data_IF_740131048275
#
_entry.id   IF_740131048275
#
_cell.length_a   1.000
_cell.length_b   1.000
_cell.length_c   1.000
_cell.angle_alpha   90.00
_cell.angle_beta   90.00
_cell.angle_gamma   90.00
#
_symmetry.space_group_name_H-M   'P 1'
#
loop_
_entity.id
_entity.type
_entity.pdbx_description
1 polymer ?
#
# COMPACT_ATOMS: atom_id res chain seq x y z
N UNK A 1 1.38 -37.25 -53.85
CA UNK A 1 0.92 -37.07 -52.57
C UNK A 1 1.72 -35.90 -51.99
N UNK A 2 0.82 -34.75 -51.56
CA UNK A 2 1.15 -33.75 -51.43
C UNK A 2 1.64 -33.63 -49.54
N UNK A 3 2.87 -33.49 -49.73
CA UNK A 3 3.49 -33.37 -48.30
C UNK A 3 3.49 -32.23 -47.57
N UNK A 4 1.90 -32.76 -46.14
CA UNK A 4 1.83 -31.62 -45.84
C UNK A 4 2.15 -30.87 -44.76
N UNK A 5 2.37 -29.19 -44.95
CA UNK A 5 3.00 -28.33 -44.41
C UNK A 5 2.92 -28.45 -43.08
N UNK A 6 4.56 -28.92 -42.51
CA UNK A 6 4.17 -29.18 -40.95
C UNK A 6 4.96 -27.59 -40.35
N UNK A 7 3.44 -26.92 -40.09
CA UNK A 7 3.36 -25.88 -39.42
C UNK A 7 3.06 -26.41 -38.08
N UNK A 8 4.32 -25.82 -36.99
CA UNK A 8 4.05 -26.31 -35.66
C UNK A 8 2.59 -25.21 -35.09
N UNK A 9 2.34 -26.53 -34.53
CA UNK A 9 0.81 -26.50 -33.97
C UNK A 9 1.09 -25.15 -32.87
N UNK A 10 -0.21 -24.33 -33.19
CA UNK A 10 -0.31 -23.33 -32.24
C UNK A 10 -1.18 -23.23 -31.22
N UNK A 11 0.34 -23.84 -30.08
CA UNK A 11 0.21 -23.97 -28.77
C UNK A 11 -0.56 -22.31 -27.93
N UNK A 12 -1.34 -22.46 -28.01
CA UNK A 12 -1.92 -21.37 -27.23
C UNK A 12 -1.82 -21.69 -25.48
N UNK A 13 -0.53 -20.88 -24.81
CA UNK A 13 -0.35 -21.11 -23.23
C UNK A 13 -0.42 -20.03 -22.35
N UNK A 14 -1.64 -20.04 -21.90
CA UNK A 14 -1.88 -18.64 -20.85
C UNK A 14 -0.41 -18.85 -19.87
N UNK A 15 -0.34 -17.58 -19.84
CA UNK A 15 1.33 -17.74 -19.28
C UNK A 15 1.11 -16.99 -17.52
N UNK A 16 0.17 -16.37 -17.28
CA UNK A 16 -0.55 -15.93 -15.85
C UNK A 16 -1.64 -16.61 -14.83
N UNK A 17 -0.98 -17.92 -15.18
CA UNK A 17 -2.50 -18.98 -14.50
C UNK A 17 -1.72 -19.15 -13.08
N UNK A 18 -2.80 -18.48 -12.14
CA UNK A 18 -2.62 -19.59 -10.43
C UNK A 18 -3.04 -20.97 -10.59
N UNK A 19 -2.90 -21.98 -9.93
CA UNK A 19 -3.14 -23.53 -9.89
C UNK A 19 -3.75 -23.08 -8.63
N UNK A 20 -5.38 -23.75 -8.11
CA UNK A 20 -5.67 -24.12 -6.83
C UNK A 20 -5.67 -25.71 -6.55
N UNK A 21 -4.95 -26.45 -5.82
CA UNK A 21 -5.12 -27.96 -6.60
C UNK A 21 -5.71 -28.35 -5.08
N UNK A 22 -6.39 -29.58 -4.99
CA UNK A 22 -7.27 -30.23 -4.19
C UNK A 22 -6.99 -31.80 -4.76
N UNK A 23 -7.26 -32.82 -3.79
CA UNK A 23 -7.03 -34.19 -3.95
C UNK A 23 -7.53 -34.53 -2.71
N UNK A 24 -8.80 -35.24 -3.68
CA UNK A 24 -9.72 -36.32 -2.96
C UNK A 24 -9.76 -38.05 -3.54
N UNK A 25 -9.89 -38.68 -3.07
CA UNK A 25 -9.95 -40.31 -3.58
C UNK A 25 -9.03 -40.29 -3.95
N UNK A 26 -8.07 -40.15 -3.82
CA UNK A 26 -6.80 -40.41 -4.55
C UNK A 26 -6.59 -39.80 -5.59
N UNK A 27 -7.21 -39.02 -6.74
CA UNK A 27 -7.58 -38.34 -7.81
C UNK A 27 -7.17 -36.82 -7.11
N UNK A 28 -6.24 -35.99 -8.61
CA UNK A 28 -6.03 -34.82 -8.43
C UNK A 28 -7.08 -33.94 -9.07
N UNK A 29 -7.55 -33.12 -8.42
CA UNK A 29 -8.11 -31.91 -9.27
C UNK A 29 -7.93 -30.40 -9.14
N UNK A 30 -7.51 -29.87 -10.11
CA UNK A 30 -6.57 -28.36 -10.51
C UNK A 30 -8.06 -27.18 -11.02
N UNK A 31 -7.69 -26.31 -10.50
CA UNK A 31 -8.40 -25.19 -11.32
C UNK A 31 -7.51 -23.99 -11.55
N UNK A 32 -7.98 -23.52 -12.89
CA UNK A 32 -7.12 -22.11 -13.42
C UNK A 32 -7.89 -20.68 -12.72
N UNK A 33 -7.22 -19.90 -11.99
CA UNK A 33 -7.28 -18.67 -11.13
C UNK A 33 -6.71 -17.79 -11.67
N UNK A 34 -7.05 -16.49 -11.63
CA UNK A 34 -6.23 -15.28 -11.68
C UNK A 34 -5.36 -15.38 -9.94
N UNK A 35 -4.01 -15.05 -9.89
CA UNK A 35 -3.15 -15.16 -8.99
C UNK A 35 -3.97 -14.24 -7.52
N UNK A 36 -4.21 -13.03 -7.97
CA UNK A 36 -4.37 -11.86 -7.45
C UNK A 36 -5.85 -12.32 -6.20
N UNK A 37 -6.62 -12.79 -7.20
CA UNK A 37 -8.15 -12.95 -6.81
C UNK A 37 -8.70 -13.82 -5.97
N UNK A 38 -7.69 -15.23 -6.18
CA UNK A 38 -8.21 -16.30 -5.26
C UNK A 38 -7.82 -16.15 -3.57
N UNK A 39 -6.80 -14.76 -3.46
CA UNK A 39 -6.52 -14.61 -2.03
C UNK A 39 -7.53 -13.08 -1.61
N UNK A 40 -8.31 -12.70 -2.82
CA UNK A 40 -9.18 -11.55 -2.52
C UNK A 40 -10.31 -12.80 -1.75
N UNK A 41 -10.58 -13.62 -2.65
CA UNK A 41 -11.56 -14.55 -2.57
C UNK A 41 -11.80 -15.32 -1.53
N UNK A 42 -10.92 -15.21 -0.39
CA UNK A 42 -10.30 -16.09 0.74
C UNK A 42 -10.72 -15.25 2.11
N UNK A 43 -10.67 -13.90 1.63
CA UNK A 43 -10.70 -12.62 2.67
C UNK A 43 -12.74 -12.24 2.09
N UNK A 44 -12.74 -12.66 1.44
CA UNK A 44 -14.48 -12.58 1.04
C UNK A 44 -14.47 -11.12 0.19
N UNK A 45 -13.55 -10.27 -0.30
CA UNK A 45 -13.62 -9.04 -0.98
C UNK A 45 -14.39 -9.44 -2.44
N UNK A 46 -14.13 -10.49 -2.85
CA UNK A 46 -14.94 -10.60 -4.20
C UNK A 46 -15.70 -12.14 -4.22
N UNK A 47 -16.65 -11.62 -4.68
CA UNK A 47 -18.19 -12.98 -5.14
C UNK A 47 -18.21 -13.19 -6.11
N UNK A 48 -17.86 -13.11 -7.22
CA UNK A 48 -18.59 -13.09 -8.93
C UNK A 48 -16.97 -14.32 -8.64
N UNK A 49 -17.74 -15.78 -9.37
CA UNK A 49 -17.05 -16.96 -9.92
C UNK A 49 -16.06 -16.26 -11.30
N UNK A 50 -16.95 -15.88 -12.10
CA UNK A 50 -16.21 -15.46 -13.24
C UNK A 50 -14.87 -14.91 -13.35
N UNK A 51 -15.03 -13.78 -12.53
CA UNK A 51 -13.84 -13.27 -12.14
C UNK A 51 -12.67 -13.73 -11.74
N UNK A 52 -13.03 -14.28 -10.70
CA UNK A 52 -11.71 -15.20 -9.85
C UNK A 52 -10.90 -16.29 -11.10
N UNK A 53 -12.01 -17.36 -11.43
CA UNK A 53 -11.80 -18.25 -12.52
C UNK A 53 -11.27 -17.56 -13.78
N UNK A 54 -10.30 -17.78 -14.41
CA UNK A 54 -10.10 -17.84 -16.18
C UNK A 54 -10.72 -18.91 -16.58
N UNK A 55 -11.55 -20.00 -16.31
CA UNK A 55 -12.10 -20.96 -16.91
C UNK A 55 -12.39 -21.40 -16.23
N UNK A 56 -14.06 -21.90 -16.11
CA UNK A 56 -15.06 -22.98 -15.06
C UNK A 56 -15.33 -24.48 -15.45
N UNK A 57 -14.08 -24.84 -16.05
CA UNK A 57 -13.64 -26.47 -16.29
C UNK A 57 -12.72 -26.67 -14.78
N UNK A 58 -13.20 -28.08 -14.25
CA UNK A 58 -12.41 -28.53 -13.48
C UNK A 58 -11.53 -29.41 -14.38
N UNK A 59 -9.89 -29.65 -13.98
CA UNK A 59 -9.03 -30.16 -14.31
C UNK A 59 -8.05 -31.17 -13.67
N UNK A 60 -7.74 -32.16 -14.22
CA UNK A 60 -6.95 -32.72 -14.00
C UNK A 60 -5.39 -32.77 -13.35
N UNK A 61 -5.06 -32.02 -14.69
CA UNK A 61 -4.21 -31.12 -14.73
C UNK A 61 -4.19 -29.89 -15.56
N UNK A 62 -3.98 -28.48 -14.91
CA UNK A 62 -3.97 -27.59 -15.64
C UNK A 62 -2.49 -27.56 -16.30
N UNK A 63 -1.63 -27.61 -16.28
CA UNK A 63 -0.29 -27.31 -16.93
C UNK A 63 -0.18 -28.27 -18.18
N UNK A 64 -1.09 -29.34 -18.36
CA UNK A 64 -1.16 -29.64 -19.20
C UNK A 64 -2.38 -29.65 -19.98
N UNK A 65 -3.53 -29.17 -19.28
CA UNK A 65 -4.65 -29.03 -20.05
C UNK A 65 -5.63 -30.38 -19.83
N UNK A 66 -5.49 -31.18 -19.49
CA UNK A 66 -6.15 -32.44 -19.25
C UNK A 66 -7.45 -32.26 -18.27
N UNK A 67 -8.63 -32.45 -18.91
CA UNK A 67 -9.86 -32.28 -17.94
C UNK A 67 -9.76 -33.12 -17.18
N UNK A 68 -10.79 -33.24 -16.01
CA UNK A 68 -11.55 -33.77 -15.27
C UNK A 68 -12.51 -34.89 -15.78
N UNK A 69 -12.48 -36.33 -15.91
CA UNK A 69 -13.62 -37.02 -16.15
C UNK A 69 -14.66 -36.49 -15.41
N UNK A 70 -15.79 -36.91 -15.88
CA UNK A 70 -17.30 -36.92 -15.30
C UNK A 70 -17.38 -37.91 -14.03
N UNK A 71 -16.96 -39.11 -14.53
CA UNK A 71 -16.96 -40.03 -13.34
C UNK A 71 -16.09 -39.69 -12.22
N UNK A 72 -15.20 -39.39 -12.36
CA UNK A 72 -14.15 -39.02 -11.27
C UNK A 72 -14.72 -37.88 -10.51
N UNK A 73 -15.64 -37.00 -11.38
CA UNK A 73 -16.02 -35.71 -10.77
C UNK A 73 -17.09 -35.93 -9.69
N UNK A 74 -18.03 -36.94 -10.09
CA UNK A 74 -19.53 -38.10 -9.47
C UNK A 74 -18.96 -38.59 -8.10
N UNK A 75 -17.38 -39.22 -8.82
CA UNK A 75 -17.07 -40.31 -6.94
C UNK A 75 -16.31 -39.27 -5.95
N UNK A 76 -15.66 -38.33 -6.16
CA UNK A 76 -14.85 -37.44 -5.51
C UNK A 76 -15.95 -36.51 -4.95
N UNK A 77 -16.75 -36.07 -5.75
CA UNK A 77 -17.87 -34.25 -5.07
C UNK A 77 -19.37 -34.52 -4.86
N UNK A 78 -19.64 -36.12 -5.30
CA UNK A 78 -21.08 -36.37 -5.54
C UNK A 78 -22.12 -35.65 -6.58
N UNK A 79 -21.58 -34.57 -7.51
CA UNK A 79 -22.45 -33.61 -8.01
C UNK A 79 -21.13 -33.57 -9.50
N UNK A 80 -22.13 -33.16 -10.66
CA UNK A 80 -21.22 -33.14 -11.87
C UNK A 80 -21.38 -31.49 -12.23
N UNK A 81 -21.80 -30.76 -11.53
CA UNK A 81 -21.96 -29.18 -11.82
C UNK A 81 -20.36 -28.59 -11.20
N UNK A 82 -19.88 -28.45 -12.04
CA UNK A 82 -18.44 -27.22 -12.21
C UNK A 82 -18.88 -26.22 -11.64
N UNK A 83 -19.56 -25.55 -11.51
CA UNK A 83 -19.37 -24.56 -10.67
C UNK A 83 -19.70 -25.05 -9.06
N UNK A 84 -20.18 -25.96 -8.94
CA UNK A 84 -20.34 -25.98 -7.59
C UNK A 84 -19.08 -26.50 -6.85
N UNK A 85 -18.36 -27.11 -7.66
CA UNK A 85 -17.22 -28.25 -7.77
C UNK A 85 -15.64 -26.90 -7.67
N UNK A 86 -15.73 -26.07 -8.64
CA UNK A 86 -15.35 -24.57 -8.24
C UNK A 86 -14.89 -24.40 -7.04
N UNK A 87 -16.05 -23.88 -6.18
CA UNK A 87 -16.51 -22.90 -4.97
C UNK A 87 -16.28 -24.04 -3.85
N UNK A 88 -15.97 -25.48 -4.32
CA UNK A 88 -15.28 -26.32 -3.20
C UNK A 88 -14.07 -26.31 -3.15
N UNK A 89 -13.60 -26.42 -4.32
CA UNK A 89 -11.85 -26.37 -4.71
C UNK A 89 -11.20 -24.89 -4.01
N UNK A 90 -12.17 -23.67 -4.41
CA UNK A 90 -11.56 -22.70 -4.13
C UNK A 90 -11.20 -22.67 -2.70
N UNK A 91 -11.93 -23.03 -1.67
CA UNK A 91 -12.51 -23.13 -0.50
C UNK A 91 -11.40 -24.30 0.60
N UNK A 92 -11.37 -25.26 0.15
CA UNK A 92 -10.77 -26.10 0.84
C UNK A 92 -9.14 -26.52 0.09
N UNK A 93 -9.33 -26.30 -1.34
CA UNK A 93 -8.08 -26.58 -1.80
C UNK A 93 -6.72 -25.88 -1.85
N UNK A 94 -5.38 -26.23 -1.99
CA UNK A 94 -4.46 -24.94 -1.93
C UNK A 94 -3.97 -24.91 -3.08
N UNK A 95 -3.49 -23.46 -2.72
CA UNK A 95 -3.28 -22.53 -4.09
C UNK A 95 -1.41 -23.33 -4.16
N UNK A 96 -1.52 -22.86 -5.38
CA UNK A 96 -0.10 -23.44 -5.92
C UNK A 96 0.71 -21.93 -5.78
N UNK A 97 1.71 -21.57 -5.01
CA UNK A 97 2.78 -20.69 -5.11
C UNK A 97 4.00 -20.72 -5.73
N UNK A 98 3.77 -19.66 -6.54
CA UNK A 98 5.42 -19.76 -7.65
C UNK A 98 6.71 -19.77 -6.49
N UNK A 99 7.76 -20.41 -6.90
CA UNK A 99 8.70 -20.73 -5.79
C UNK A 99 8.99 -19.37 -5.91
N UNK A 100 9.28 -18.19 -7.00
CA UNK A 100 9.73 -16.53 -6.59
C UNK A 100 8.61 -15.91 -5.67
N UNK A 101 7.49 -16.61 -6.22
CA UNK A 101 6.06 -15.70 -4.80
C UNK A 101 6.10 -16.42 -3.59
N UNK A 102 6.42 -17.23 -3.53
CA UNK A 102 7.07 -17.71 -2.20
C UNK A 102 8.28 -17.29 -1.52
N UNK A 103 9.51 -16.85 -2.52
CA UNK A 103 10.49 -16.17 -1.94
C UNK A 103 10.29 -14.97 -1.61
N UNK A 104 9.29 -14.03 -2.23
CA UNK A 104 8.77 -12.55 -1.94
C UNK A 104 8.24 -13.03 -0.81
N UNK A 105 7.59 -13.02 -0.58
CA UNK A 105 6.47 -13.49 0.36
C UNK A 105 7.38 -13.82 1.81
N UNK A 106 7.78 -14.88 1.47
CA UNK A 106 9.30 -15.00 2.76
C UNK A 106 10.04 -13.76 3.01
N UNK A 107 10.16 -13.06 2.03
CA UNK A 107 11.24 -12.02 1.95
C UNK A 107 10.56 -10.86 2.71
N UNK A 108 9.47 -10.50 2.32
CA UNK A 108 8.29 -9.87 2.88
C UNK A 108 8.48 -9.72 4.76
N UNK A 109 8.04 -11.17 5.13
CA UNK A 109 7.43 -11.91 6.37
C UNK A 109 9.09 -11.57 6.84
N UNK A 110 10.13 -11.36 6.56
CA UNK A 110 11.16 -11.44 6.99
C UNK A 110 11.55 -9.60 7.38
N UNK A 111 11.46 -9.12 6.74
CA UNK A 111 11.18 -7.36 6.79
C UNK A 111 10.20 -7.25 7.49
N UNK A 112 8.54 -7.73 7.68
CA UNK A 112 7.75 -7.26 9.15
C UNK A 112 8.58 -7.97 9.97
N UNK A 113 9.16 -9.33 10.60
CA UNK A 113 9.58 -9.61 11.62
C UNK A 113 11.10 -8.65 12.09
N UNK A 114 11.56 -8.08 11.39
CA UNK A 114 12.91 -7.31 11.14
C UNK A 114 12.31 -6.09 11.80
N UNK A 115 11.14 -5.42 11.19
CA UNK A 115 10.16 -4.11 11.51
C UNK A 115 9.72 -4.09 12.93
N UNK A 116 9.49 -5.35 13.65
CA UNK A 116 8.88 -5.17 14.79
C UNK A 116 10.33 -5.45 15.87
N UNK A 117 11.15 -5.78 15.56
CA UNK A 117 12.43 -5.78 16.38
C UNK A 117 12.91 -4.92 16.14
N UNK A 118 12.91 -3.74 15.70
CA UNK A 118 13.57 -2.61 15.33
C UNK A 118 13.17 -1.67 16.13
N UNK A 119 11.68 -1.70 16.41
CA UNK A 119 10.62 -1.27 17.42
C UNK A 119 10.81 -1.41 19.04
N UNK A 120 10.95 -2.59 18.78
CA UNK A 120 11.16 -3.38 20.30
C UNK A 120 12.44 -3.50 20.63
N UNK A 121 13.63 -3.22 20.27
CA UNK A 121 14.85 -3.62 20.38
C UNK A 121 16.17 -3.09 20.53
N UNK A 122 17.13 -2.71 21.12
CA UNK A 122 17.32 -1.44 21.86
C UNK A 122 19.45 -2.34 21.53
N UNK A 123 20.60 -1.45 21.21
CA UNK A 123 21.46 -1.77 21.80
C UNK A 123 21.79 -1.34 23.46
N UNK A 124 22.38 -2.18 24.12
CA UNK A 124 22.12 -2.07 25.43
C UNK A 124 23.20 -1.01 25.98
N UNK A 125 24.80 -0.44 25.09
CA UNK A 125 25.45 0.13 25.05
C UNK A 125 25.48 1.68 24.32
N UNK A 126 24.46 1.73 23.49
CA UNK A 126 24.19 3.16 23.09
C UNK A 126 22.71 3.65 23.28
N UNK A 127 22.30 2.81 23.58
CA UNK A 127 20.19 2.72 23.57
C UNK A 127 19.63 3.40 22.35
N UNK A 128 20.75 2.89 21.56
CA UNK A 128 20.26 3.09 20.34
C UNK A 128 19.17 2.61 19.40
N UNK A 129 17.74 2.09 18.65
CA UNK A 129 17.58 1.45 18.48
C UNK A 129 18.25 0.47 16.98
N UNK A 130 18.20 -0.60 16.60
CA UNK A 130 18.91 -0.63 15.36
C UNK A 130 18.56 -0.44 13.92
N UNK A 131 18.40 -0.80 13.16
CA UNK A 131 18.32 -0.48 11.92
C UNK A 131 17.64 -2.08 11.03
N UNK A 132 16.74 -1.84 10.11
CA UNK A 132 15.64 -2.73 9.66
C UNK A 132 16.74 -3.56 8.89
N UNK A 133 17.42 -2.99 8.18
CA UNK A 133 19.07 -3.71 7.49
C UNK A 133 19.98 -4.53 8.10
N UNK A 134 20.22 -3.97 9.24
CA UNK A 134 21.12 -4.65 10.63
C UNK A 134 20.14 -6.14 11.04
N UNK A 135 19.16 -5.87 11.24
CA UNK A 135 18.76 -6.93 11.72
C UNK A 135 18.10 -8.30 11.16
N UNK A 136 17.74 -7.55 9.33
CA UNK A 136 17.40 -8.30 8.46
C UNK A 136 19.23 -9.24 7.91
N UNK A 137 19.94 -8.69 8.34
CA UNK A 137 21.33 -9.21 8.32
C UNK A 137 21.31 -10.52 9.33
N UNK A 138 21.37 -10.20 10.64
CA UNK A 138 21.38 -10.72 11.92
C UNK A 138 20.65 -11.91 12.07
N UNK A 139 19.18 -11.90 11.11
CA UNK A 139 18.09 -13.40 11.17
C UNK A 139 18.56 -13.98 9.92
N UNK A 140 19.20 -13.29 8.85
CA UNK A 140 19.92 -14.19 8.09
C UNK A 140 20.95 -15.17 8.08
N UNK A 141 22.16 -14.56 9.32
CA UNK A 141 23.23 -14.92 9.99
C UNK A 141 23.05 -16.09 11.20
N UNK A 142 21.78 -15.65 11.62
CA UNK A 142 21.02 -16.39 12.90
C UNK A 142 20.31 -17.87 12.04
N UNK A 143 20.27 -17.94 10.84
CA UNK A 143 19.45 -19.05 10.36
C UNK A 143 18.09 -19.19 10.87
N UNK A 144 17.70 -18.33 10.77
CA UNK A 144 16.34 -18.14 11.32
C UNK A 144 15.48 -18.42 10.10
N UNK A 145 14.42 -19.59 10.37
CA UNK A 145 13.21 -20.31 9.55
C UNK A 145 12.04 -19.20 9.86
N UNK A 146 11.66 -18.70 8.84
CA UNK A 146 10.28 -17.81 9.02
C UNK A 146 9.04 -18.93 8.53
N UNK A 147 8.11 -18.67 9.04
CA UNK A 147 6.77 -19.18 8.70
C UNK A 147 5.34 -18.50 8.63
N UNK A 148 4.80 -19.01 7.39
CA UNK A 148 4.11 -17.89 6.72
C UNK A 148 2.59 -17.83 7.33
N UNK A 149 2.41 -19.12 8.08
CA UNK A 149 1.23 -19.20 8.84
C UNK A 149 1.06 -18.52 10.18
N UNK A 150 2.47 -18.14 10.72
CA UNK A 150 2.16 -17.28 12.04
C UNK A 150 2.70 -15.94 11.95
N UNK A 151 2.10 -15.43 12.83
CA UNK A 151 2.30 -13.68 12.40
C UNK A 151 3.46 -13.43 13.44
N UNK A 152 4.14 -12.30 12.46
CA UNK A 152 5.69 -12.08 12.35
C UNK A 152 5.79 -11.24 13.89
N UNK A 153 4.78 -11.01 14.96
CA UNK A 153 5.42 -10.33 15.87
C UNK A 153 5.87 -11.74 16.96
N UNK A 154 4.90 -12.92 16.66
CA UNK A 154 5.21 -14.11 17.47
C UNK A 154 6.64 -14.52 17.23
N UNK A 155 6.97 -14.42 15.83
CA UNK A 155 8.05 -15.21 15.04
C UNK A 155 9.33 -14.24 15.92
N UNK A 156 8.86 -12.82 15.27
CA UNK A 156 10.26 -11.91 16.45
C UNK A 156 10.57 -12.30 18.20
N UNK A 157 9.37 -12.89 19.05
CA UNK A 157 9.79 -13.38 20.11
C UNK A 157 10.72 -14.24 20.11
N UNK A 158 10.19 -15.07 19.00
CA UNK A 158 11.15 -16.30 19.22
C UNK A 158 12.61 -16.10 18.57
N UNK A 159 13.13 -15.44 17.67
CA UNK A 159 14.26 -15.18 17.20
C UNK A 159 14.96 -13.93 18.42
N UNK A 160 14.28 -13.38 18.95
CA UNK A 160 15.18 -12.47 20.15
C UNK A 160 16.35 -13.35 20.84
N UNK A 161 15.87 -14.74 21.36
CA UNK A 161 17.01 -14.95 22.26
C UNK A 161 17.79 -15.85 21.18
N UNK A 162 18.19 -16.10 20.72
CA UNK A 162 18.55 -16.91 18.74
C UNK A 162 19.36 -15.14 18.70
N UNK A 163 19.14 -14.23 18.51
CA UNK A 163 19.91 -13.24 18.23
C UNK A 163 20.80 -12.88 19.51
N UNK A 164 20.40 -13.03 20.48
CA UNK A 164 20.97 -12.36 22.05
C UNK A 164 22.33 -12.93 22.05
N UNK A 165 22.16 -14.15 21.62
CA UNK A 165 23.80 -15.28 21.63
C UNK A 165 24.16 -14.42 20.86
N UNK A 166 24.43 -13.98 19.54
CA UNK A 166 25.01 -13.29 18.88
C UNK A 166 25.51 -12.05 18.78
N UNK A 167 24.41 -10.94 19.03
CA UNK A 167 24.62 -9.77 19.05
C UNK A 167 24.35 -8.99 20.58
N UNK A 168 24.68 -8.21 21.12
CA UNK A 168 24.21 -7.56 22.07
C UNK A 168 22.87 -6.47 21.71
N UNK A 169 21.64 -7.41 21.91
CA UNK A 169 20.40 -6.54 21.91
C UNK A 169 19.56 -7.41 22.93
N UNK A 170 19.16 -6.36 24.00
CA UNK A 170 18.26 -6.15 24.31
C UNK A 170 16.63 -5.89 23.87
N UNK A 171 16.06 -6.12 25.31
CA UNK A 171 14.44 -5.71 24.61
C UNK A 171 14.32 -4.44 25.24
N UNK A 172 14.00 -2.95 24.79
CA UNK A 172 13.62 -1.60 25.26
C UNK A 172 12.69 -1.72 26.29
N UNK A 173 13.17 -0.96 27.67
CA UNK A 173 12.64 -1.01 28.81
C UNK A 173 11.49 -0.05 28.63
N UNK A 174 10.27 -0.18 29.37
CA UNK A 174 9.01 1.15 29.13
C UNK A 174 9.39 1.54 30.55
N UNK A 175 9.26 3.22 30.29
CA UNK A 175 9.59 4.52 31.40
C UNK A 175 8.53 4.55 31.79
N UNK A 176 8.08 4.16 33.42
CA UNK A 176 6.78 4.49 34.04
C UNK A 176 6.73 5.60 34.97
N UNK A 177 5.99 6.37 35.24
CA UNK A 177 5.95 7.06 36.55
C UNK A 177 4.64 6.46 37.65
N UNK A 178 4.93 5.95 38.21
CA UNK A 178 3.88 5.27 39.67
C UNK A 178 3.98 6.68 40.59
N UNK A 179 2.78 6.85 40.85
CA UNK A 179 2.12 7.51 41.87
C UNK A 179 1.60 6.71 42.84
N UNK A 180 1.61 6.35 43.82
CA UNK A 180 1.76 5.54 45.48
C UNK A 180 1.29 6.42 46.71
N UNK A 181 0.49 5.96 47.51
CA UNK A 181 0.65 6.64 48.72
C UNK A 181 2.02 6.58 49.41
N UNK A 182 2.43 6.88 50.61
CA UNK A 182 3.71 6.82 51.01
C UNK A 182 2.92 5.08 52.05
N UNK A 183 2.29 5.19 52.57
CA UNK A 183 2.18 3.59 53.21
C UNK A 183 2.78 2.32 52.37
N UNK A 184 2.76 2.23 50.95
CA UNK A 184 2.90 1.42 50.32
C UNK A 184 4.25 1.33 49.37
N UNK A 185 5.31 2.14 49.98
CA UNK A 185 6.54 2.68 49.41
C UNK A 185 7.72 1.47 49.07
N UNK A 186 7.71 0.87 50.55
CA UNK A 186 8.52 -0.02 50.71
C UNK A 186 8.32 -1.58 50.00
N UNK A 187 7.00 -2.11 49.97
CA UNK A 187 6.80 -3.01 49.12
C UNK A 187 7.00 -2.80 47.69
N UNK A 188 6.72 -1.26 47.27
CA UNK A 188 7.04 -1.31 45.85
C UNK A 188 8.22 -1.26 45.08
N UNK A 189 8.79 -0.43 45.78
CA UNK A 189 10.37 -0.62 45.90
C UNK A 189 11.00 -2.03 45.96
N UNK A 190 10.76 -2.87 46.78
CA UNK A 190 10.96 -4.39 46.93
C UNK A 190 10.32 -5.33 45.65
N UNK A 191 8.88 -4.75 45.13
CA UNK A 191 8.84 -5.88 44.09
C UNK A 191 9.42 -5.03 42.95
N UNK A 192 9.57 -3.96 42.72
CA UNK A 192 10.55 -3.46 41.39
C UNK A 192 11.77 -4.01 40.98
N UNK A 193 12.23 -3.97 42.84
CA UNK A 193 13.72 -4.73 42.52
C UNK A 193 13.69 -5.99 42.47
N UNK A 194 12.76 -6.93 42.53
CA UNK A 194 12.62 -8.17 42.72
C UNK A 194 12.34 -8.33 40.98
N UNK A 195 11.79 -7.54 40.23
CA UNK A 195 11.35 -7.39 39.32
C UNK A 195 12.34 -7.22 38.28
N UNK A 196 13.85 -6.52 38.60
CA UNK A 196 14.30 -6.01 37.84
C UNK A 196 14.46 -4.73 37.63
N UNK A 197 13.23 -3.51 37.79
CA UNK A 197 12.46 -2.68 37.33
C UNK A 197 14.28 -1.38 38.13
N UNK A 198 14.83 -0.98 36.97
CA UNK A 198 15.61 0.17 37.52
C UNK A 198 14.95 1.44 37.91
N UNK A 199 14.99 1.73 38.95
CA UNK A 199 14.59 3.32 39.58
C UNK A 199 15.22 3.99 39.29
N UNK A 200 14.87 5.01 38.33
CA UNK A 200 15.44 6.76 37.86
C UNK A 200 15.81 7.41 39.32
N UNK A 201 14.21 7.94 39.52
CA UNK A 201 14.11 9.00 39.93
C UNK A 201 12.65 8.93 41.09
N UNK A 202 12.82 9.16 42.36
CA UNK A 202 11.92 9.14 43.52
C UNK A 202 11.48 10.29 43.80
N UNK A 203 10.32 11.20 43.72
CA UNK A 203 9.80 12.13 44.12
C UNK A 203 9.02 12.03 45.59
N UNK A 204 9.06 12.84 46.73
CA UNK A 204 8.24 12.65 47.30
C UNK A 204 7.51 13.91 47.56
N UNK A 205 5.96 13.74 47.20
CA UNK A 205 5.65 15.34 47.16
C UNK A 205 4.57 14.99 48.15
N UNK A 206 4.60 15.30 49.44
CA UNK A 206 3.20 15.08 50.78
C UNK A 206 3.22 13.93 51.54
N UNK A 207 2.09 13.16 50.90
CA UNK A 207 1.10 12.19 50.75
C UNK A 207 1.49 10.98 49.62
N UNK A 208 1.88 11.53 48.85
CA UNK A 208 2.11 11.05 47.62
C UNK A 208 3.59 10.79 47.16
N UNK A 209 3.75 9.57 46.95
CA UNK A 209 5.02 8.77 46.45
C UNK A 209 5.51 8.25 45.17
N UNK A 210 5.96 9.70 43.82
CA UNK A 210 6.23 9.34 42.80
C UNK A 210 7.38 8.79 42.35
N UNK A 211 7.55 7.40 41.87
CA UNK A 211 8.81 7.23 41.23
C UNK A 211 8.46 6.54 39.61
N UNK A 212 9.89 7.21 39.30
CA UNK A 212 10.04 6.97 37.76
C UNK A 212 10.83 5.64 37.39
N UNK A 213 10.52 4.89 36.91
CA UNK A 213 11.04 3.52 36.41
C UNK A 213 11.06 3.17 35.44
N UNK A 214 11.94 2.04 35.55
CA UNK A 214 12.83 1.85 33.71
C UNK A 214 12.25 0.26 34.16
N UNK A 215 11.23 -0.65 33.08
CA UNK A 215 10.67 -2.10 33.32
C UNK A 215 10.67 -2.30 32.32
N UNK A 216 10.72 -3.97 32.31
CA UNK A 216 10.67 -4.55 30.95
C UNK A 216 8.94 -4.61 30.85
N UNK A 217 8.15 -4.50 29.83
CA UNK A 217 6.95 -4.50 29.05
C UNK A 217 6.42 -6.29 29.70
N UNK A 218 6.89 -7.19 29.85
CA UNK A 218 6.13 -8.25 30.53
C UNK A 218 6.03 -8.16 32.06
N UNK A 219 6.88 -7.31 32.52
CA UNK A 219 6.54 -7.23 34.26
C UNK A 219 5.04 -5.97 34.37
N UNK A 220 4.89 -5.33 33.17
CA UNK A 220 3.96 -4.11 33.72
C UNK A 220 2.54 -4.67 34.32
N UNK A 221 2.43 -5.68 33.39
CA UNK A 221 1.21 -6.07 34.75
C UNK A 221 1.24 -7.00 36.02
N UNK A 222 2.32 -6.92 36.44
CA UNK A 222 2.53 -7.69 37.83
C UNK A 222 2.39 -6.08 38.30
N UNK A 223 2.97 -4.85 37.93
CA UNK A 223 3.60 -3.92 39.16
C UNK A 223 1.86 -3.09 38.59
N UNK A 224 0.93 -3.30 37.52
CA UNK A 224 -0.27 -2.84 37.76
C UNK A 224 -1.35 -3.21 38.18
N UNK A 225 -1.25 -4.61 38.51
CA UNK A 225 -2.19 -5.07 39.38
C UNK A 225 -1.69 -4.83 41.03
N UNK A 226 -0.20 -4.80 41.34
CA UNK A 226 0.44 -4.83 42.39
C UNK A 226 -0.11 -3.20 42.88
N UNK A 227 0.02 -1.86 42.02
CA UNK A 227 -0.69 -0.87 42.67
C UNK A 227 -2.36 -0.57 42.90
N UNK A 228 -2.92 -1.44 41.79
CA UNK A 228 -4.57 -1.79 42.21
C UNK A 228 -5.34 -2.14 43.66
N UNK A 229 -3.82 -3.45 43.67
CA UNK A 229 -4.45 -4.24 44.97
C UNK A 229 -4.12 -3.63 46.31
N UNK A 230 -2.80 -2.57 46.21
CA UNK A 230 -2.02 -2.13 47.37
C UNK A 230 -2.40 -0.52 47.55
N UNK A 231 -3.08 -0.04 46.84
CA UNK A 231 -3.49 0.90 46.71
C UNK A 231 -4.71 1.52 47.04
N UNK A 232 -5.54 0.57 46.89
CA UNK A 232 -7.11 0.31 47.13
C UNK A 232 -7.97 1.21 45.99
N UNK A 233 -6.93 1.85 44.67
CA UNK A 233 -7.68 2.40 43.78
C UNK A 233 -7.06 4.17 43.80
N UNK A 234 -6.05 4.32 44.58
CA UNK A 234 -5.95 5.42 44.69
C UNK A 234 -4.61 5.52 44.05
N UNK A 235 -3.71 4.48 43.36
CA UNK A 235 -2.14 4.57 43.12
C UNK A 235 -2.74 5.25 41.18
N UNK A 236 -1.95 5.82 40.84
CA UNK A 236 -1.96 5.94 39.34
C UNK A 236 -0.45 5.88 38.78
N UNK A 237 -0.59 4.65 37.70
CA UNK A 237 0.50 4.25 37.09
C UNK A 237 0.11 5.29 35.17
N UNK A 238 1.23 6.09 34.90
CA UNK A 238 1.70 6.79 33.91
C UNK A 238 2.52 6.23 33.21
N UNK A 239 2.21 5.66 31.48
CA UNK A 239 3.41 5.63 30.74
C UNK A 239 4.06 7.01 30.12
N UNK A 240 5.01 6.99 30.57
CA UNK A 240 6.21 7.87 30.31
C UNK A 240 6.85 7.86 28.76
N UNK A 241 7.20 6.71 28.61
CA UNK A 241 7.59 6.18 27.42
C UNK A 241 7.63 4.51 27.07
N UNK A 242 6.82 3.86 25.87
CA UNK A 242 6.94 3.00 25.75
C UNK A 242 8.33 2.26 25.34
N UNK A 243 9.09 3.00 25.18
CA UNK A 243 10.23 2.80 24.70
C UNK A 243 11.68 3.48 25.15
N UNK A 244 11.95 3.34 26.26
CA UNK A 244 13.07 4.19 26.89
C UNK A 244 14.48 3.89 26.03
N UNK A 245 14.49 4.31 24.93
CA UNK A 245 15.63 4.71 23.70
C UNK A 245 16.26 6.17 24.66
N UNK A 246 18.04 5.91 25.08
CA UNK A 246 18.61 7.07 25.45
C UNK A 246 18.56 8.32 24.94
N UNK A 247 17.44 9.23 24.54
CA UNK A 247 17.28 10.68 24.61
C UNK A 247 17.93 11.09 25.82
N UNK A 248 19.00 11.14 25.67
CA UNK A 248 20.38 12.29 26.19
C UNK A 248 19.56 13.40 26.07
N UNK A 249 18.81 14.34 26.42
CA UNK A 249 18.76 15.74 26.08
C UNK A 249 20.01 16.33 25.14
N UNK A 250 20.07 16.29 23.90
CA UNK A 250 20.99 17.22 23.10
C UNK A 250 20.27 18.60 22.74
N UNK A 251 20.46 19.10 23.98
CA UNK A 251 20.69 20.88 24.48
C UNK A 251 20.71 21.68 22.62
N UNK A 252 19.39 21.79 22.23
CA UNK A 252 19.76 22.47 21.00
C UNK A 252 18.78 23.88 21.64
N UNK A 253 19.70 24.96 22.51
CA UNK A 253 18.91 25.84 23.00
C UNK A 253 20.34 26.71 23.22
N UNK A 254 21.04 27.70 22.25
CA UNK A 254 21.28 29.20 21.75
C UNK A 254 22.25 28.81 20.73
N UNK A 255 21.71 29.27 19.84
CA UNK A 255 22.61 29.79 18.48
C UNK A 255 21.44 30.59 17.83
N UNK A 256 20.76 31.24 18.64
CA UNK A 256 20.31 32.85 18.32
C UNK A 256 20.48 34.03 19.16
N UNK A 257 21.50 34.53 19.04
CA UNK A 257 21.79 35.79 19.72
C UNK A 257 22.37 36.63 18.16
N UNK A 258 21.83 37.01 17.44
CA UNK A 258 22.02 38.25 15.99
C UNK A 258 20.85 38.05 15.43
N UNK A 259 20.36 39.03 15.59
CA UNK A 259 20.16 40.57 14.55
C UNK A 259 18.69 40.01 13.98
N UNK A 260 17.58 40.72 14.24
CA UNK A 260 16.63 41.91 13.80
C UNK A 260 16.23 41.53 12.97
N UNK A 261 14.89 42.07 13.09
CA UNK A 261 14.18 42.72 12.57
C UNK A 261 13.11 41.90 11.63
N UNK A 262 11.85 41.97 11.78
CA UNK A 262 10.49 41.96 11.50
C UNK A 262 8.72 40.84 11.66
N UNK A 263 7.97 41.85 12.05
CA UNK A 263 6.92 40.99 12.76
C UNK A 263 5.97 40.25 11.88
N UNK A 264 5.77 39.32 12.33
CA UNK A 264 4.08 39.11 12.21
C UNK A 264 3.25 38.11 13.16
N UNK A 265 2.73 38.57 14.11
CA UNK A 265 1.79 37.30 14.41
C UNK A 265 0.33 37.61 13.56
N UNK A 266 -0.23 36.63 13.27
CA UNK A 266 -1.54 36.42 12.49
C UNK A 266 -1.24 34.82 12.39
N UNK A 267 -1.65 33.22 12.69
CA UNK A 267 -1.58 32.58 11.57
C UNK A 267 -1.83 30.78 12.32
N UNK A 268 -2.62 31.02 12.71
CA UNK A 268 -3.33 29.75 13.75
C UNK A 268 -5.02 29.85 13.54
N UNK A 269 -5.27 30.85 13.01
CA UNK A 269 -6.78 30.57 13.42
C UNK A 269 -7.35 30.23 11.35
N UNK A 270 -6.71 30.05 10.58
CA UNK A 270 -7.11 29.65 8.88
C UNK A 270 -7.17 28.43 8.43
N UNK A 271 -6.41 27.23 9.62
CA UNK A 271 -5.72 26.18 9.13
C UNK A 271 -7.03 25.36 9.87
N UNK A 272 -7.38 25.56 11.17
CA UNK A 272 -9.10 24.93 12.05
C UNK A 272 -10.21 25.07 11.51
N UNK A 273 -10.31 26.64 10.82
CA UNK A 273 -11.64 27.07 10.26
C UNK A 273 -12.00 25.88 8.41
N UNK A 274 -11.04 26.05 7.55
CA UNK A 274 -10.86 25.33 6.58
C UNK A 274 -11.00 23.94 6.68
N UNK A 275 -11.09 23.27 7.86
CA UNK A 275 -11.30 22.01 7.68
C UNK A 275 -12.79 21.48 8.71
N UNK A 276 -13.38 22.52 8.91
CA UNK A 276 -14.77 22.08 9.63
C UNK A 276 -15.59 22.57 8.49
N UNK A 277 -15.15 23.48 7.50
CA UNK A 277 -16.32 23.99 6.53
C UNK A 277 -15.89 22.79 5.46
N UNK A 278 -14.79 22.20 4.83
CA UNK A 278 -15.16 21.16 4.01
C UNK A 278 -16.48 19.81 4.83
N UNK A 279 -16.28 19.54 5.71
CA UNK A 279 -16.90 18.22 6.67
C UNK A 279 -18.55 18.90 6.32
N UNK A 280 -18.64 20.35 6.38
CA UNK A 280 -19.85 20.96 6.07
C UNK A 280 -20.74 20.20 4.39
N UNK A 281 -19.69 20.59 3.52
CA UNK A 281 -20.29 20.24 2.11
C UNK A 281 -20.27 19.29 2.01
N UNK A 282 -19.44 17.99 2.45
CA UNK A 282 -19.94 17.02 2.09
C UNK A 282 -21.44 16.38 2.60
N UNK A 283 -21.71 16.59 3.57
CA UNK A 283 -22.69 16.67 4.01
C UNK A 283 -24.21 17.15 2.93
N UNK A 284 -23.52 18.00 2.95
CA UNK A 284 -25.03 19.21 1.70
C UNK A 284 -25.26 18.17 0.54
N UNK A 285 -23.77 17.71 0.02
CA UNK A 285 -23.97 16.63 -1.39
C UNK A 285 -24.61 15.31 -1.34
N UNK A 286 -24.92 14.83 0.52
CA UNK A 286 -25.88 13.58 0.25
C UNK A 286 -26.94 13.96 0.26
N UNK A 287 -27.30 15.06 0.71
CA UNK A 287 -29.10 15.46 1.00
C UNK A 287 -29.70 16.13 -0.78
N UNK A 288 -28.76 15.52 -1.59
CA UNK A 288 -29.48 15.92 -2.72
C UNK A 288 -29.25 14.66 -3.73
N UNK A 289 -29.53 13.33 -3.78
CA UNK A 289 -29.30 12.16 -4.02
C UNK A 289 -30.16 11.66 -2.78
N UNK A 290 -31.78 11.78 -2.66
CA UNK A 290 -32.80 10.37 -2.26
C UNK A 290 -34.04 10.53 -3.26
N UNK A 291 -34.36 9.18 -3.22
CA UNK A 291 -35.49 9.20 -4.43
C UNK A 291 -36.59 9.09 -3.34
N UNK A 292 -37.78 9.81 -3.47
CA UNK A 292 -39.10 10.24 -2.74
C UNK A 292 -39.74 8.90 -2.90
N UNK A 293 -39.93 7.81 -1.98
CA UNK A 293 -40.90 7.19 -1.96
C UNK A 293 -42.75 7.57 -1.23
N UNK A 294 -43.88 7.84 -2.00
CA UNK A 294 -45.00 7.54 -1.45
C UNK A 294 -45.99 7.19 -2.20
N UNK A 295 -46.56 6.02 -1.75
CA UNK A 295 -47.83 5.62 -2.45
C UNK A 295 -48.78 6.54 -2.43
N UNK A 296 -50.37 6.44 -3.14
CA UNK A 296 -51.07 5.75 -3.38
C UNK A 296 -52.26 6.00 -4.10
N UNK A 297 -52.33 4.76 -5.17
CA UNK A 297 -54.21 5.18 -5.94
C UNK A 297 -54.25 5.75 -6.67
N UNK A 298 -55.29 4.98 -7.93
CA UNK A 298 -56.08 5.10 -8.43
C UNK A 298 -56.10 5.54 -9.72
N UNK A 299 -57.25 4.92 -10.73
CA UNK A 299 -57.61 5.27 -11.69
C UNK A 299 -57.20 5.25 -13.65
N UNK A 300 -57.62 4.02 -13.87
CA UNK A 300 -58.34 3.74 -15.35
C UNK A 300 -57.69 4.70 -16.38
N UNK A 301 -58.10 3.45 -17.37
CA UNK A 301 -57.96 3.58 -19.42
C UNK A 301 -57.23 3.57 -20.20
N UNK A 302 -56.25 3.28 -21.30
CA UNK A 302 -56.67 2.96 -22.76
C UNK A 302 -55.92 4.29 -23.59
N UNK A 303 -55.39 3.44 -24.24
CA UNK A 303 -55.22 3.75 -26.03
C UNK A 303 -54.35 3.60 -26.42
N UNK A 304 -54.13 2.96 -27.43
CA UNK A 304 -53.70 3.00 -28.71
C UNK A 304 -52.57 3.63 -28.80
N UNK A 305 -51.24 2.78 -29.55
CA UNK A 305 -50.92 3.27 -31.42
C UNK A 305 -49.92 4.19 -31.70
N UNK A 306 -48.64 3.75 -32.05
CA UNK A 306 -48.56 3.86 -33.96
C UNK A 306 -46.68 4.73 -33.86
N UNK A 307 -46.52 3.77 -34.48
CA UNK A 307 -45.48 3.81 -36.26
C UNK A 307 -44.25 4.82 -35.81
N UNK A 308 -43.44 3.80 -36.53
CA UNK A 308 -41.72 4.90 -36.77
C UNK A 308 -41.74 5.86 -37.70
N UNK A 309 -40.72 6.72 -38.09
CA UNK A 309 -39.46 6.55 -38.50
C UNK A 309 -37.61 7.02 -38.11
N UNK A 310 -36.86 6.81 -38.89
CA UNK A 310 -35.82 6.60 -39.09
C UNK A 310 -35.02 8.46 -39.39
N UNK A 311 -33.80 8.59 -38.79
CA UNK A 311 -33.33 9.74 -39.77
C UNK A 311 -31.68 9.74 -39.35
N UNK A 312 -30.41 9.43 -40.51
CA UNK A 312 -29.32 10.01 -39.78
C UNK A 312 -29.07 10.79 -40.56
N UNK A 313 -28.18 11.43 -39.66
CA UNK A 313 -26.95 12.53 -40.31
C UNK A 313 -26.24 13.29 -38.45
N UNK A 314 -24.38 12.60 -38.99
CA UNK A 314 -23.89 13.36 -39.27
C UNK A 314 -23.11 14.62 -38.34
N UNK A 315 -22.13 14.86 -38.01
CA UNK A 315 -21.02 15.99 -37.32
C UNK A 315 -21.58 16.18 -36.20
N UNK A 316 -20.53 16.09 -35.35
CA UNK A 316 -20.22 17.07 -33.69
C UNK A 316 -19.29 17.73 -33.80
N UNK A 317 -19.18 18.68 -32.80
CA UNK A 317 -17.63 19.77 -33.26
C UNK A 317 -17.28 19.58 -32.06
N UNK A 318 -15.95 19.97 -31.88
CA UNK A 318 -14.89 20.21 -30.78
C UNK A 318 -15.41 20.76 -29.55
N UNK A 319 -15.20 19.94 -28.56
CA UNK A 319 -15.83 20.28 -27.12
C UNK A 319 -14.11 21.53 -26.30
N UNK A 320 -14.13 22.57 -26.63
CA UNK A 320 -12.86 23.15 -25.93
C UNK A 320 -12.80 22.79 -24.34
N UNK A 321 -11.08 23.94 -24.34
CA UNK A 321 -10.61 23.11 -23.13
C UNK A 321 -11.00 23.71 -21.80
N UNK A 322 -11.15 23.36 -20.55
CA UNK A 322 -11.14 23.79 -19.50
C UNK A 322 -9.67 24.19 -18.62
N UNK A 323 -9.28 24.73 -18.10
CA UNK A 323 -8.34 25.17 -16.61
C UNK A 323 -6.83 24.85 -17.39
N UNK A 324 -6.16 25.32 -18.70
CA UNK A 324 -4.77 25.21 -18.43
C UNK A 324 -3.96 26.40 -18.53
N UNK A 325 -3.06 27.06 -17.10
CA UNK A 325 -2.36 28.06 -17.32
C UNK A 325 -1.00 27.78 -17.89
N UNK A 326 -0.54 28.52 -18.99
CA UNK A 326 0.25 28.70 -19.57
C UNK A 326 1.63 29.43 -18.82
N UNK A 327 2.08 28.03 -18.69
CA UNK A 327 4.03 28.68 -17.65
C UNK A 327 4.83 28.71 -18.91
N UNK A 328 5.19 28.65 -20.17
CA UNK A 328 5.92 29.01 -21.71
C UNK A 328 5.20 29.25 -22.44
N UNK A 329 5.21 30.60 -22.93
CA UNK A 329 4.27 30.77 -24.37
C UNK A 329 4.97 30.15 -25.63
N UNK A 330 4.75 30.06 -26.23
CA UNK A 330 5.14 29.49 -27.62
C UNK A 330 6.41 29.68 -27.69
N UNK A 331 7.28 29.43 -27.82
CA UNK A 331 9.01 29.62 -28.46
C UNK A 331 9.19 28.79 -29.26
N UNK A 332 10.91 28.85 -29.37
CA UNK A 332 11.91 27.96 -30.26
C UNK A 332 12.32 26.70 -28.97
N UNK A 333 12.27 25.38 -29.65
CA UNK A 333 12.70 24.69 -28.35
C UNK A 333 13.82 25.14 -27.83
N UNK A 334 15.00 25.41 -28.37
CA UNK A 334 16.07 25.95 -28.12
C UNK A 334 16.33 27.15 -26.80
N UNK A 335 15.18 28.02 -26.29
CA UNK A 335 15.19 28.97 -25.50
C UNK A 335 14.17 28.81 -24.59
N UNK A 336 13.91 26.97 -24.14
CA UNK A 336 13.38 26.80 -22.49
C UNK A 336 14.38 27.15 -21.51
N UNK A 337 13.54 27.71 -20.40
CA UNK A 337 14.66 28.05 -18.86
C UNK A 337 15.37 26.49 -18.25
N UNK A 338 16.43 27.16 -17.76
CA UNK A 338 17.42 26.02 -17.49
C UNK A 338 16.70 25.05 -16.49
N UNK A 339 15.69 25.68 -15.92
CA UNK A 339 14.95 24.29 -14.60
C UNK A 339 14.07 23.25 -15.74
N UNK A 340 14.38 23.24 -17.17
CA UNK A 340 13.76 22.61 -17.61
C UNK A 340 15.03 21.92 -18.72
N UNK A 341 15.70 21.73 -18.59
CA UNK A 341 17.71 21.66 -19.20
C UNK A 341 17.61 19.75 -19.74
N UNK A 342 16.84 19.13 -19.10
CA UNK A 342 16.77 17.65 -18.95
C UNK A 342 15.67 17.37 -20.24
N UNK A 343 14.75 18.21 -20.76
CA UNK A 343 13.44 18.05 -21.87
C UNK A 343 14.13 18.80 -22.79
N UNK A 344 14.74 19.57 -23.09
CA UNK A 344 15.51 20.65 -23.81
C UNK A 344 16.57 19.52 -24.88
N UNK A 345 17.40 18.69 -23.91
CA UNK A 345 18.11 17.35 -24.71
C UNK A 345 17.62 16.57 -25.20
N UNK A 346 16.22 16.31 -25.28
CA UNK A 346 15.44 15.27 -25.72
C UNK A 346 14.44 16.04 -26.68
N UNK A 347 13.98 17.70 -26.67
CA UNK A 347 13.64 17.90 -27.63
C UNK A 347 14.56 18.63 -29.12
N UNK A 348 15.93 18.71 -28.54
CA UNK A 348 17.24 19.00 -29.12
C UNK A 348 16.97 18.12 -31.05
N UNK A 349 16.67 16.58 -30.49
CA UNK A 349 16.24 15.69 -31.17
C UNK A 349 15.40 16.47 -32.42
N UNK A 350 14.12 16.62 -32.08
CA UNK A 350 13.16 17.16 -33.05
C UNK A 350 14.20 18.41 -33.55
N UNK A 351 14.39 19.40 -33.63
CA UNK A 351 15.47 20.00 -34.53
C UNK A 351 16.26 19.95 -34.88
N UNK A 352 17.19 18.84 -34.82
CA UNK A 352 18.29 18.38 -35.30
C UNK A 352 17.35 17.32 -36.59
N UNK A 353 15.97 17.20 -36.95
CA UNK A 353 15.46 16.11 -37.62
C UNK A 353 14.65 17.42 -38.84
N UNK A 354 14.20 18.21 -38.15
CA UNK A 354 13.70 19.18 -38.83
C UNK A 354 13.42 20.76 -38.40
N UNK A 355 14.24 21.35 -38.50
CA UNK A 355 14.15 23.34 -38.15
C UNK A 355 13.37 23.79 -37.65
N UNK A 356 12.70 24.54 -36.31
CA UNK A 356 11.61 25.35 -36.82
C UNK A 356 10.30 24.80 -36.18
N UNK A 357 10.56 24.04 -34.81
CA UNK A 357 9.13 23.43 -33.87
C UNK A 357 9.09 24.46 -32.51
N UNK A 358 7.94 24.58 -32.85
CA UNK A 358 7.61 25.67 -31.26
C UNK A 358 6.94 24.60 -29.97
N UNK A 359 7.51 24.87 -28.84
CA UNK A 359 6.78 24.05 -27.68
C UNK A 359 5.84 25.51 -26.71
N UNK A 360 4.90 24.90 -26.14
CA UNK A 360 4.32 25.25 -25.56
C UNK A 360 4.06 25.00 -24.03
N UNK A 361 4.39 24.85 -22.95
CA UNK A 361 4.26 24.58 -21.63
C UNK A 361 3.56 25.11 -20.75
N UNK A 362 2.47 23.88 -20.85
CA UNK A 362 1.23 24.13 -20.07
C UNK A 362 1.12 23.05 -18.67
N UNK A 363 0.71 24.11 -17.44
CA UNK A 363 0.52 23.17 -16.50
C UNK A 363 -0.78 22.91 -16.33
N UNK A 364 -1.30 21.87 -15.73
CA UNK A 364 -2.67 21.56 -15.66
C UNK A 364 -3.18 21.49 -14.22
N UNK A 365 -3.45 22.58 -14.14
CA UNK A 365 -4.25 22.85 -12.15
C UNK A 365 -2.95 22.83 -11.03
N UNK A 366 -3.21 22.82 -9.68
CA UNK A 366 -2.27 22.88 -8.93
C UNK A 366 -1.61 21.80 -8.72
N UNK A 367 -0.93 21.24 -9.49
CA UNK A 367 0.14 20.16 -8.96
C UNK A 367 1.43 20.31 -10.46
N UNK A 368 2.18 20.09 -9.37
CA UNK A 368 3.63 20.02 -10.26
C UNK A 368 3.55 19.34 -11.36
N UNK A 369 2.68 19.00 -12.75
CA UNK A 369 2.62 18.18 -13.72
C UNK A 369 2.99 19.56 -14.88
N UNK A 370 4.23 19.66 -15.74
CA UNK A 370 3.69 20.33 -16.23
C UNK A 370 3.86 19.42 -17.77
N UNK A 371 2.94 20.08 -18.52
CA UNK A 371 2.84 19.36 -19.93
C UNK A 371 3.25 19.95 -21.22
N UNK A 372 4.08 19.33 -21.90
CA UNK A 372 4.23 19.98 -23.02
C UNK A 372 3.68 19.84 -24.70
N UNK A 373 2.96 20.45 -25.20
CA UNK A 373 2.61 20.96 -26.14
C UNK A 373 3.42 21.14 -27.37
N UNK A 374 3.37 20.25 -28.57
CA UNK A 374 4.73 20.73 -29.64
C UNK A 374 3.59 21.15 -31.14
N UNK A 375 3.94 22.01 -31.75
CA UNK A 375 3.80 22.69 -32.55
C UNK A 375 4.79 22.60 -34.33
N UNK A 376 4.08 21.96 -35.15
CA UNK A 376 5.07 21.59 -36.16
C UNK A 376 5.49 23.13 -36.99
N UNK A 377 6.42 23.07 -38.11
CA UNK A 377 7.08 24.49 -38.52
C UNK A 377 5.95 25.02 -39.03
N UNK A 378 4.76 24.77 -39.36
CA UNK A 378 3.67 24.98 -40.22
C UNK A 378 2.85 25.53 -39.57
N UNK A 379 2.59 25.33 -38.33
CA UNK A 379 1.59 25.70 -37.03
C UNK A 379 0.61 25.08 -36.36
N UNK A 380 0.74 23.98 -36.90
CA UNK A 380 -0.51 22.75 -36.60
C UNK A 380 0.04 22.11 -35.07
N UNK A 381 -1.26 22.08 -34.62
CA UNK A 381 -0.77 20.89 -33.19
C UNK A 381 -0.71 20.25 -32.96
N UNK A 382 0.71 19.65 -33.20
CA UNK A 382 0.79 17.94 -33.00
C UNK A 382 0.28 17.43 -31.43
N UNK A 383 0.70 18.00 -30.82
CA UNK A 383 -0.02 17.75 -29.30
C UNK A 383 1.27 17.01 -28.71
N UNK A 384 1.27 15.63 -28.05
CA UNK A 384 2.59 14.74 -27.85
C UNK A 384 3.72 14.72 -28.35
N UNK A 385 5.39 14.97 -27.60
CA UNK A 385 6.45 14.29 -28.11
C UNK A 385 6.55 13.53 -29.09
N UNK A 386 5.70 12.27 -29.12
CA UNK A 386 5.57 11.15 -29.85
C UNK A 386 4.95 10.99 -30.86
N UNK A 387 4.26 11.94 -31.24
CA UNK A 387 3.39 12.39 -32.52
C UNK A 387 4.57 13.32 -33.40
N UNK A 388 4.79 14.46 -32.56
CA UNK A 388 5.88 15.12 -33.23
C UNK A 388 7.33 14.70 -33.67
N UNK A 389 7.73 13.42 -32.84
CA UNK A 389 8.79 12.85 -33.56
C UNK A 389 8.67 12.04 -34.60
N UNK A 390 7.45 11.50 -35.12
CA UNK A 390 7.08 10.56 -36.29
C UNK A 390 7.00 11.21 -37.44
N UNK A 391 6.22 12.66 -36.91
CA UNK A 391 5.62 14.01 -38.32
C UNK A 391 7.72 14.03 -38.32
N UNK A 392 8.29 14.55 -37.73
CA UNK A 392 9.42 15.01 -38.45
C UNK A 392 10.55 13.66 -38.89
N UNK A 393 10.49 12.83 -38.34
CA UNK A 393 11.08 11.26 -38.99
C UNK A 393 10.55 10.92 -40.74
N UNK A 394 9.48 11.22 -40.66
CA UNK A 394 8.47 10.74 -41.94
C UNK A 394 8.60 11.99 -43.01
N UNK A 395 8.98 13.18 -42.45
CA UNK A 395 9.52 14.59 -43.53
C UNK A 395 10.85 14.04 -43.73
N UNK A 396 11.85 13.39 -42.61
CA UNK A 396 13.12 14.29 -42.91
C UNK A 396 13.42 12.68 -43.58
N UNK A 397 13.14 11.65 -44.01
CA UNK A 397 12.62 10.22 -44.81
C UNK A 397 12.37 10.60 -46.42
N UNK A 398 11.14 11.41 -46.54
CA UNK A 398 10.91 12.17 -47.61
C UNK A 398 11.45 13.12 -48.02
N UNK A 399 12.24 13.87 -47.91
CA UNK A 399 13.20 14.42 -48.33
C UNK A 399 14.70 13.91 -48.59
N UNK A 400 14.91 12.55 -47.94
CA UNK A 400 16.23 11.92 -47.89
C UNK A 400 15.71 10.99 -48.81
N UNK A 401 14.84 10.33 -49.34
CA UNK A 401 14.06 10.01 -50.55
C UNK A 401 13.80 10.46 -51.86
N UNK A 402 14.09 11.58 -51.99
CA UNK A 402 13.50 12.20 -53.07
C UNK A 402 14.92 12.69 -54.00
N UNK A 403 16.14 12.99 -53.48
CA UNK A 403 17.48 13.45 -53.99
C UNK A 403 17.85 11.97 -55.12
#
# INVERSE_FOLDING_TARGET
MSQGVFQPIGQKRLTNIAVVRMKKFGKRFEIACYKNKVINWRNGVEKDLDEVLQTSAVFANVSKGVLAKREDLLEAFGTDDTQTICLLILAEGEVQISDKERKVELDTLFRDVASVLSEKCINPESSRPYTISMLERALKDSHFSVDPKRPAKAQAMEALPLLKARFPIERARMRLRLAVPLRCKDEMLELLGRQGGAVEEQDLLGDLFSVVCLVEPGTFRSVHTFIQTSSEGAGRLEVLSLAATGEAEADVGAAAAGLEGLGLAAGSTQAQQQQQQAQAQVQQQQQRQRPAAAASSSGFLAAGATAAPVQRQAGRPGAAAAGSTVVYPRGPVGGLPEEHASRRERFAELDELQPGWSVELRSRGEGATIDAVFFSPAGDCVGAYANARRMALRTSKAAAGGA
#
